data_IF_960591405098
#
_entry.id   IF_960591405098
#
_cell.length_a   1.000
_cell.length_b   1.000
_cell.length_c   1.000
_cell.angle_alpha   90.00
_cell.angle_beta   90.00
_cell.angle_gamma   90.00
#
_symmetry.space_group_name_H-M   'P 1'
#
loop_
_entity.id
_entity.type
_entity.pdbx_description
1 polymer ?
#
# COMPACT_ATOMS: atom_id res chain seq x y z
N UNK A 1 10.01 -7.20 -17.99
CA UNK A 1 11.59 -7.39 -18.78
C UNK A 1 11.96 -8.48 -19.17
N UNK A 2 10.60 -8.97 -20.27
CA UNK A 2 10.51 -10.28 -21.04
C UNK A 2 10.75 -9.58 -22.82
N UNK A 3 11.63 -10.46 -23.56
CA UNK A 3 11.34 -10.40 -24.92
C UNK A 3 11.36 -12.06 -25.92
N UNK A 4 10.16 -12.06 -26.29
CA UNK A 4 10.01 -13.21 -27.14
C UNK A 4 11.07 -13.45 -28.07
N UNK A 5 11.55 -14.48 -28.77
CA UNK A 5 11.99 -14.81 -30.15
C UNK A 5 11.33 -13.86 -31.19
N UNK A 6 11.47 -13.20 -32.36
CA UNK A 6 10.74 -12.71 -33.28
C UNK A 6 10.38 -10.96 -32.65
N UNK A 7 10.23 -11.09 -31.52
CA UNK A 7 9.74 -9.39 -31.48
C UNK A 7 10.63 -8.45 -31.74
N UNK A 8 10.01 -6.75 -31.58
CA UNK A 8 10.97 -5.98 -32.74
C UNK A 8 12.20 -5.70 -32.06
N UNK A 9 12.72 -6.00 -30.62
CA UNK A 9 13.65 -5.45 -30.35
C UNK A 9 14.64 -6.86 -29.55
N UNK A 10 14.54 -8.70 -29.81
CA UNK A 10 14.97 -9.29 -29.45
C UNK A 10 16.16 -9.70 -30.49
N UNK A 11 16.84 -9.91 -31.85
CA UNK A 11 17.22 -9.22 -32.33
C UNK A 11 18.45 -8.51 -31.70
N UNK A 12 18.16 -7.51 -31.47
CA UNK A 12 19.06 -6.68 -31.15
C UNK A 12 19.27 -6.80 -29.58
N UNK A 13 18.32 -7.03 -28.36
CA UNK A 13 19.27 -7.29 -27.08
C UNK A 13 20.18 -8.77 -27.52
N UNK A 14 20.33 -9.71 -28.36
CA UNK A 14 20.86 -10.89 -28.19
C UNK A 14 22.06 -10.63 -29.21
N UNK A 15 22.27 -9.43 -30.23
CA UNK A 15 23.21 -9.65 -31.33
C UNK A 15 24.15 -8.44 -29.50
N UNK A 16 23.65 -7.85 -28.84
CA UNK A 16 24.51 -6.74 -27.94
C UNK A 16 24.44 -7.96 -26.57
N UNK A 17 24.45 -9.31 -26.47
CA UNK A 17 24.22 -10.00 -25.44
C UNK A 17 23.74 -9.15 -24.18
N UNK A 18 22.64 -8.67 -24.06
CA UNK A 18 22.12 -7.78 -23.15
C UNK A 18 20.96 -9.39 -22.75
N UNK A 19 20.92 -10.48 -22.92
CA UNK A 19 20.19 -11.30 -22.08
C UNK A 19 21.07 -11.98 -21.04
N UNK A 20 20.38 -12.13 -19.94
CA UNK A 20 21.02 -13.36 -18.97
C UNK A 20 20.81 -14.43 -19.69
N UNK A 21 22.41 -15.70 -19.44
CA UNK A 21 22.78 -16.67 -20.64
C UNK A 21 22.91 -17.63 -19.80
N UNK A 22 23.12 -18.95 -20.43
CA UNK A 22 23.59 -19.95 -19.83
C UNK A 22 24.86 -19.93 -20.13
N UNK A 23 25.88 -20.64 -19.86
CA UNK A 23 27.08 -20.79 -19.87
C UNK A 23 27.62 -20.61 -21.09
N UNK A 24 27.00 -21.51 -22.00
CA UNK A 24 27.33 -21.26 -23.37
C UNK A 24 27.09 -20.29 -24.25
N UNK A 25 26.41 -18.91 -23.59
CA UNK A 25 26.02 -17.44 -23.82
C UNK A 25 24.46 -17.35 -24.96
N UNK A 26 23.98 -18.75 -24.63
CA UNK A 26 22.73 -18.55 -25.26
C UNK A 26 21.59 -18.18 -24.19
N UNK A 27 20.81 -17.17 -24.30
CA UNK A 27 20.44 -16.24 -23.26
C UNK A 27 19.37 -17.70 -23.13
N UNK A 28 19.02 -17.19 -21.64
CA UNK A 28 18.28 -17.86 -20.65
C UNK A 28 16.70 -18.12 -21.21
N UNK A 29 15.80 -19.37 -21.49
CA UNK A 29 14.92 -19.48 -21.47
C UNK A 29 13.72 -20.01 -21.22
N UNK A 30 12.75 -20.31 -20.54
CA UNK A 30 11.71 -21.23 -19.73
C UNK A 30 10.60 -21.85 -21.42
N UNK A 31 10.53 -23.02 -21.06
CA UNK A 31 9.74 -23.63 -22.16
C UNK A 31 8.42 -24.25 -21.22
N UNK A 32 8.20 -23.44 -20.20
CA UNK A 32 6.96 -23.49 -18.96
C UNK A 32 5.63 -24.28 -19.91
N UNK A 33 5.23 -23.50 -20.82
CA UNK A 33 4.04 -24.02 -21.77
C UNK A 33 4.49 -24.79 -23.13
N UNK A 34 4.32 -26.27 -23.04
CA UNK A 34 4.52 -26.45 -24.98
C UNK A 34 3.81 -25.15 -26.04
N UNK A 35 4.63 -24.45 -26.94
CA UNK A 35 3.97 -23.33 -27.74
C UNK A 35 4.25 -21.89 -26.84
N UNK A 36 4.41 -21.54 -26.08
CA UNK A 36 4.74 -20.29 -25.26
C UNK A 36 6.30 -20.61 -25.78
N UNK A 37 6.60 -18.98 -26.44
CA UNK A 37 8.16 -18.64 -27.00
C UNK A 37 8.20 -17.13 -26.38
N UNK A 38 7.22 -17.36 -24.62
CA UNK A 38 7.60 -16.21 -23.87
C UNK A 38 8.87 -15.85 -23.80
N UNK A 39 9.48 -15.82 -23.94
CA UNK A 39 11.17 -15.31 -24.02
C UNK A 39 12.36 -15.55 -23.01
N UNK A 40 13.33 -14.54 -23.23
CA UNK A 40 14.07 -14.14 -22.03
C UNK A 40 14.25 -13.12 -21.60
N UNK A 41 14.51 -13.31 -20.45
CA UNK A 41 14.72 -12.01 -20.16
C UNK A 41 16.02 -10.75 -20.26
N UNK A 42 15.82 -9.51 -20.19
CA UNK A 42 16.81 -8.71 -20.56
C UNK A 42 17.99 -8.38 -19.14
N UNK A 43 19.13 -8.34 -19.22
CA UNK A 43 19.99 -8.49 -18.09
C UNK A 43 20.00 -6.74 -17.54
N UNK A 44 19.41 -6.60 -16.56
CA UNK A 44 19.33 -4.96 -15.93
C UNK A 44 20.44 -4.71 -15.45
N UNK A 45 21.74 -5.76 -15.09
CA UNK A 45 22.79 -5.59 -14.02
C UNK A 45 23.41 -4.99 -15.19
N UNK A 46 23.82 -5.12 -16.74
CA UNK A 46 24.60 -4.41 -17.80
C UNK A 46 24.11 -3.36 -17.71
N UNK A 47 24.58 -2.20 -17.41
CA UNK A 47 24.51 -0.99 -17.44
C UNK A 47 23.69 -0.04 -19.12
N UNK A 48 24.33 -0.84 -19.90
CA UNK A 48 24.14 -0.58 -21.32
C UNK A 48 22.65 -1.04 -21.89
N UNK A 49 22.43 -1.80 -20.91
CA UNK A 49 21.12 -2.78 -21.65
C UNK A 49 20.17 -2.45 -20.46
N UNK A 50 20.62 -1.80 -19.09
CA UNK A 50 19.60 -1.08 -18.10
C UNK A 50 19.33 0.64 -19.17
N UNK A 51 20.27 1.22 -19.23
CA UNK A 51 20.07 3.20 -20.21
C UNK A 51 19.30 2.70 -21.56
N UNK A 52 19.68 1.61 -22.32
CA UNK A 52 18.36 0.76 -23.03
C UNK A 52 17.44 0.69 -23.00
N UNK A 53 16.83 -0.14 -21.70
CA UNK A 53 15.84 -0.61 -21.41
C UNK A 53 14.83 0.63 -20.96
N UNK A 54 15.42 1.89 -19.95
CA UNK A 54 14.97 3.16 -19.93
C UNK A 54 14.22 4.19 -21.08
N UNK A 55 15.64 3.95 -22.17
CA UNK A 55 15.09 4.95 -23.69
C UNK A 55 13.88 4.40 -23.88
N UNK A 56 13.43 2.80 -24.14
CA UNK A 56 12.41 2.56 -24.82
C UNK A 56 11.49 2.75 -23.70
N UNK A 57 11.71 2.61 -22.85
CA UNK A 57 10.44 2.80 -21.19
C UNK A 57 9.82 4.33 -21.50
N UNK A 58 10.90 5.17 -21.54
CA UNK A 58 11.13 7.07 -22.10
C UNK A 58 9.80 7.15 -23.37
N UNK A 59 10.41 6.85 -24.38
CA UNK A 59 10.07 7.09 -25.74
C UNK A 59 9.05 6.86 -26.14
N UNK A 60 8.79 5.16 -25.77
CA UNK A 60 7.40 4.38 -25.86
C UNK A 60 5.71 5.10 -24.94
N UNK A 61 6.39 5.29 -23.92
CA UNK A 61 5.29 5.37 -22.16
C UNK A 61 5.45 7.26 -21.99
N UNK A 62 6.72 7.33 -21.52
CA UNK A 62 6.97 8.60 -21.19
C UNK A 62 6.60 9.88 -21.06
N UNK A 63 7.47 10.10 -22.51
CA UNK A 63 6.70 10.73 -23.62
C UNK A 63 5.74 10.88 -24.13
N UNK A 64 4.73 9.87 -24.03
CA UNK A 64 3.45 9.51 -24.58
C UNK A 64 2.54 10.09 -23.51
N UNK A 65 2.61 10.24 -22.15
CA UNK A 65 2.14 11.36 -21.09
C UNK A 65 1.95 10.12 -20.04
N UNK A 66 2.53 8.56 -20.04
CA UNK A 66 2.25 7.59 -19.08
C UNK A 66 3.17 8.35 -18.11
N UNK A 67 2.34 8.12 -16.91
CA UNK A 67 2.86 8.79 -15.65
C UNK A 67 3.75 8.07 -14.57
N UNK A 68 3.45 6.84 -14.36
CA UNK A 68 3.75 5.34 -13.60
C UNK A 68 4.41 4.21 -14.14
N UNK A 69 5.56 3.75 -13.88
CA UNK A 69 5.13 2.12 -14.89
C UNK A 69 5.07 0.89 -13.56
N UNK A 70 4.50 0.32 -14.05
CA UNK A 70 4.23 -0.92 -13.41
C UNK A 70 5.22 -2.02 -14.64
N UNK A 71 5.99 -2.30 -13.54
CA UNK A 71 7.28 -3.25 -13.29
C UNK A 71 6.53 -5.02 -13.09
N UNK A 72 6.34 -5.58 -13.71
CA UNK A 72 5.86 -6.77 -13.64
C UNK A 72 7.07 -7.85 -13.86
N UNK A 73 6.74 -9.04 -13.21
CA UNK A 73 7.77 -10.75 -13.36
C UNK A 73 9.56 -9.47 -13.25
N UNK A 74 9.35 -8.87 -11.50
CA UNK A 74 10.89 -8.37 -11.15
C UNK A 74 11.45 -9.32 -10.35
N UNK A 75 10.88 -10.77 -10.21
CA UNK A 75 11.83 -11.57 -9.27
C UNK A 75 12.96 -11.67 -10.40
N UNK A 76 13.46 -12.12 -11.37
CA UNK A 76 12.74 -12.15 -12.67
C UNK A 76 11.65 -13.64 -12.54
N UNK A 77 10.97 -13.70 -13.16
CA UNK A 77 10.20 -14.88 -12.97
C UNK A 77 10.70 -16.36 -13.68
N UNK A 78 11.61 -16.07 -14.59
CA UNK A 78 12.24 -16.84 -15.13
C UNK A 78 13.56 -16.78 -14.16
N UNK A 79 14.08 -17.40 -13.18
CA UNK A 79 14.84 -18.05 -12.35
C UNK A 79 16.38 -17.93 -12.81
N UNK A 80 17.32 -16.86 -12.25
CA UNK A 80 18.62 -16.44 -13.14
C UNK A 80 19.74 -17.81 -12.43
N UNK A 81 18.78 -19.10 -11.54
CA UNK A 81 19.69 -20.22 -11.19
C UNK A 81 20.18 -20.72 -12.46
N UNK A 82 21.63 -21.17 -12.68
CA UNK A 82 22.36 -21.82 -13.94
C UNK A 82 22.42 -20.98 -14.88
N UNK A 83 21.88 -19.81 -14.99
CA UNK A 83 22.52 -18.45 -15.63
C UNK A 83 22.91 -17.56 -15.36
N UNK A 84 24.09 -16.75 -15.77
CA UNK A 84 25.02 -15.43 -15.60
C UNK A 84 24.27 -14.29 -16.27
N UNK A 85 24.58 -13.46 -15.28
CA UNK A 85 24.52 -12.04 -15.29
C UNK A 85 25.78 -11.29 -15.86
N UNK A 86 25.75 -10.06 -15.96
CA UNK A 86 27.01 -9.11 -16.41
C UNK A 86 27.42 -9.20 -14.93
N UNK A 87 27.14 -9.05 -13.88
CA UNK A 87 27.85 -9.22 -12.90
C UNK A 87 28.29 -10.41 -12.22
N UNK A 88 27.89 -11.37 -12.69
CA UNK A 88 28.24 -12.83 -11.90
C UNK A 88 27.43 -13.63 -12.17
N UNK A 89 27.40 -14.96 -11.53
CA UNK A 89 26.42 -15.96 -11.48
C UNK A 89 24.73 -16.13 -11.14
N UNK A 90 24.15 -16.11 -11.57
CA UNK A 90 22.71 -15.94 -11.34
C UNK A 90 22.78 -16.40 -9.64
N UNK A 91 22.78 -18.01 -10.31
CA UNK A 91 23.22 -18.51 -8.38
C UNK A 91 23.30 -17.72 -6.79
N UNK A 92 24.61 -16.96 -7.47
CA UNK A 92 25.04 -15.68 -6.55
C UNK A 92 24.49 -14.66 -6.21
N UNK A 93 23.89 -14.03 -7.25
CA UNK A 93 23.47 -12.93 -7.57
C UNK A 93 21.46 -13.31 -7.65
N UNK A 94 21.04 -14.17 -7.26
CA UNK A 94 19.85 -14.72 -7.18
C UNK A 94 18.56 -13.39 -7.61
N UNK A 95 18.74 -12.65 -5.75
CA UNK A 95 17.90 -11.96 -5.59
C UNK A 95 17.79 -10.44 -6.08
N UNK A 96 19.03 -10.10 -6.33
CA UNK A 96 19.40 -8.53 -6.81
C UNK A 96 18.46 -7.68 -7.96
N UNK A 97 17.67 -8.90 -8.95
CA UNK A 97 17.29 -8.53 -9.91
C UNK A 97 16.02 -7.55 -9.78
N UNK A 98 15.23 -7.29 -8.96
CA UNK A 98 14.43 -6.17 -8.94
C UNK A 98 15.33 -5.23 -8.37
N UNK A 99 15.96 -4.91 -7.52
CA UNK A 99 16.96 -3.48 -7.25
C UNK A 99 17.64 -2.93 -8.54
N UNK A 100 17.99 -4.33 -9.37
CA UNK A 100 18.71 -3.28 -10.93
C UNK A 100 17.50 -2.91 -12.01
N UNK A 101 16.29 -3.74 -11.54
CA UNK A 101 15.32 -3.32 -12.56
C UNK A 101 15.01 -2.08 -12.19
N UNK A 102 14.40 -1.78 -11.44
CA UNK A 102 13.49 -0.39 -10.74
C UNK A 102 14.64 0.48 -10.76
N UNK A 103 16.23 0.81 -10.76
CA UNK A 103 17.05 1.28 -10.55
C UNK A 103 17.34 1.88 -11.81
N UNK A 104 17.56 0.94 -12.75
CA UNK A 104 17.32 1.62 -14.22
C UNK A 104 16.30 2.23 -14.59
N UNK A 105 14.63 2.21 -14.19
CA UNK A 105 14.08 3.13 -14.63
C UNK A 105 13.64 4.40 -13.56
N UNK A 106 14.45 4.53 -12.25
CA UNK A 106 14.12 5.05 -11.15
C UNK A 106 15.46 6.37 -12.14
N UNK A 107 16.47 5.78 -11.97
CA UNK A 107 17.16 6.89 -12.46
C UNK A 107 17.31 7.40 -13.82
N UNK A 108 16.52 6.60 -15.01
CA UNK A 108 16.40 7.51 -16.24
C UNK A 108 15.09 8.26 -15.89
N UNK A 109 14.07 8.14 -15.00
CA UNK A 109 13.26 9.25 -14.67
C UNK A 109 13.76 10.05 -14.02
N UNK A 110 14.42 10.03 -13.31
CA UNK A 110 15.30 11.53 -11.84
C UNK A 110 16.39 12.26 -13.19
N UNK A 111 16.63 11.30 -14.24
CA UNK A 111 17.64 11.98 -15.03
C UNK A 111 16.65 12.59 -16.19
N UNK A 112 15.31 12.60 -17.22
CA UNK A 112 14.84 12.53 -18.30
C UNK A 112 13.53 13.71 -17.75
N UNK A 113 13.22 13.61 -16.53
CA UNK A 113 11.56 14.15 -16.13
C UNK A 113 12.14 14.91 -14.44
N UNK A 114 11.35 15.80 -14.61
CA UNK A 114 11.17 16.46 -13.24
C UNK A 114 9.82 15.83 -12.68
N UNK A 115 9.22 14.69 -12.84
CA UNK A 115 7.55 13.92 -12.25
C UNK A 115 8.79 13.08 -11.08
N UNK A 116 7.67 12.75 -9.81
CA UNK A 116 7.96 11.90 -9.33
C UNK A 116 8.55 10.47 -9.75
N UNK A 117 9.52 9.53 -10.04
CA UNK A 117 8.99 8.54 -10.43
C UNK A 117 7.83 7.41 -9.28
N UNK A 118 7.02 6.97 -9.90
CA UNK A 118 6.21 5.43 -9.14
C UNK A 118 6.45 4.91 -9.97
N UNK A 119 6.80 3.42 -9.57
CA UNK A 119 7.16 2.00 -10.15
C UNK A 119 6.14 1.33 -9.13
N UNK A 120 5.43 0.64 -9.73
CA UNK A 120 5.00 -0.46 -8.60
C UNK A 120 5.80 -1.74 -9.43
N UNK A 121 6.20 -2.62 -8.80
CA UNK A 121 7.01 -3.51 -8.70
C UNK A 121 6.74 -4.96 -8.06
N UNK A 122 7.01 -6.29 -8.97
CA UNK A 122 6.52 -7.40 -7.89
C UNK A 122 7.06 -8.05 -6.76
N UNK A 123 8.38 -7.77 -6.64
CA UNK A 123 9.44 -8.17 -6.15
C UNK A 123 9.84 -6.88 -5.34
N UNK A 124 10.89 -8.04 -4.42
CA UNK A 124 11.63 -6.55 -3.91
C UNK A 124 13.33 -7.10 -3.33
N UNK A 125 14.03 -6.29 -3.04
CA UNK A 125 15.35 -6.49 -2.52
C UNK A 125 15.59 -5.33 -1.57
N UNK A 126 16.33 -5.59 -0.27
CA UNK A 126 17.33 -4.31 0.26
C UNK A 126 17.75 -3.04 -0.62
N UNK A 127 17.22 -1.84 0.03
CA UNK A 127 17.74 -0.75 -0.85
C UNK A 127 16.51 -0.41 -1.97
N UNK A 128 15.72 -1.37 -2.15
CA UNK A 128 15.09 -0.69 -3.40
C UNK A 128 14.03 0.37 -3.37
N UNK A 129 13.64 0.00 -1.81
CA UNK A 129 12.62 1.64 -1.47
C UNK A 129 13.17 3.11 -2.54
N UNK A 130 14.40 3.28 -2.04
CA UNK A 130 15.23 4.92 -2.54
C UNK A 130 14.57 4.59 -4.02
N UNK A 131 14.14 3.79 -5.08
CA UNK A 131 14.17 3.80 -6.45
C UNK A 131 12.73 4.62 -6.75
N UNK A 132 11.71 4.95 -5.49
CA UNK A 132 10.97 5.23 -5.50
C UNK A 132 9.47 4.60 -5.69
N UNK A 133 9.91 3.07 -5.65
CA UNK A 133 8.89 1.88 -5.54
C UNK A 133 8.08 1.60 -4.74
N UNK A 134 6.58 1.04 -4.98
CA UNK A 134 5.80 0.63 -4.55
C UNK A 134 5.80 -1.28 -4.72
N UNK A 135 5.62 -1.96 -3.88
CA UNK A 135 5.44 -3.56 -3.91
C UNK A 135 4.66 -3.87 -3.44
N UNK A 136 4.08 -5.05 -4.02
CA UNK A 136 2.93 -5.95 -3.66
C UNK A 136 3.23 -7.30 -3.68
N UNK A 137 2.12 -8.11 -3.37
CA UNK A 137 2.43 -9.70 -2.66
C UNK A 137 2.06 -10.32 -3.64
N UNK A 138 2.29 -10.12 -5.03
CA UNK A 138 2.17 -10.57 -6.27
C UNK A 138 0.80 -11.45 -6.36
N UNK A 139 0.72 -12.68 -7.46
CA UNK A 139 -0.50 -13.08 -7.84
C UNK A 139 -0.83 -13.78 -7.03
N UNK A 140 -1.52 -13.73 -5.41
CA UNK A 140 -2.46 -13.79 -4.21
C UNK A 140 -3.95 -14.33 -4.83
N UNK A 141 -4.46 -15.78 -3.68
CA UNK A 141 -5.55 -16.21 -4.60
C UNK A 141 -6.66 -15.47 -3.64
N UNK A 142 -8.26 -15.14 -4.12
CA UNK A 142 -9.09 -14.88 -3.50
C UNK A 142 -9.55 -15.03 -2.77
N UNK A 143 -9.06 -15.54 -1.68
CA UNK A 143 -9.39 -16.47 0.06
C UNK A 143 -9.57 -15.40 1.16
N UNK A 144 -10.49 -15.87 2.46
CA UNK A 144 -9.98 -15.19 3.94
C UNK A 144 -8.68 -15.92 4.25
N UNK A 145 -8.30 -17.03 3.90
CA UNK A 145 -7.09 -17.65 4.14
C UNK A 145 -6.15 -16.23 3.78
N UNK A 146 -5.96 -15.86 2.23
CA UNK A 146 -5.18 -14.88 1.97
C UNK A 146 -4.86 -13.76 2.31
N UNK A 147 -6.28 -13.15 2.41
CA UNK A 147 -6.41 -11.71 3.57
C UNK A 147 -5.29 -11.96 4.95
N UNK A 148 -6.58 -13.03 5.62
CA UNK A 148 -5.64 -13.27 6.98
C UNK A 148 -4.09 -13.05 7.15
N UNK A 149 -3.73 -13.98 5.89
CA UNK A 149 -1.75 -13.71 5.44
C UNK A 149 -1.31 -12.27 5.46
N UNK A 150 -2.03 -11.74 4.54
CA UNK A 150 -1.66 -10.48 3.83
C UNK A 150 -1.80 -9.63 5.02
N UNK A 151 -1.52 -9.95 6.30
CA UNK A 151 -1.44 -8.82 7.19
C UNK A 151 -0.24 -8.72 7.36
N UNK A 152 0.22 -10.16 8.21
CA UNK A 152 1.63 -10.52 8.49
C UNK A 152 2.69 -10.27 7.86
N UNK A 153 2.16 -10.40 6.46
CA UNK A 153 3.04 -10.35 4.82
C UNK A 153 3.26 -8.60 4.99
N UNK A 154 2.73 -7.29 5.09
CA UNK A 154 2.30 -6.53 4.84
C UNK A 154 3.62 -5.82 5.96
N UNK A 155 3.43 -6.17 7.26
CA UNK A 155 3.98 -6.20 8.55
C UNK A 155 5.60 -6.71 8.38
N UNK A 156 6.18 -7.77 7.97
CA UNK A 156 6.59 -7.98 7.66
C UNK A 156 7.92 -6.81 6.53
N UNK A 157 7.67 -7.00 5.71
CA UNK A 157 8.08 -5.61 4.65
C UNK A 157 8.19 -4.50 4.74
N UNK A 158 7.17 -4.21 5.48
CA UNK A 158 7.54 -3.14 6.11
C UNK A 158 8.38 -2.63 7.19
N UNK A 159 8.67 -3.42 8.39
CA UNK A 159 9.95 -3.73 9.24
C UNK A 159 11.22 -3.91 8.52
N UNK A 160 10.54 -4.86 7.17
CA UNK A 160 12.10 -4.81 6.47
C UNK A 160 12.71 -3.69 6.04
N UNK A 161 12.02 -2.36 5.93
CA UNK A 161 12.87 -1.48 5.92
C UNK A 161 12.02 -0.93 4.20
N UNK A 162 10.87 -1.32 3.95
CA UNK A 162 10.06 -1.35 2.64
C UNK A 162 9.11 -0.71 2.83
N UNK A 163 8.81 0.75 2.90
CA UNK A 163 7.47 1.39 3.69
C UNK A 163 6.17 1.62 2.94
N UNK A 164 6.40 1.25 1.31
CA UNK A 164 5.30 1.80 0.54
C UNK A 164 5.14 0.09 -0.46
N UNK A 165 4.32 -0.73 0.60
CA UNK A 165 3.79 -2.13 0.23
C UNK A 165 2.48 -2.05 -0.20
N UNK A 166 1.59 -2.93 -0.89
CA UNK A 166 0.13 -2.70 -1.44
C UNK A 166 0.29 -4.58 -1.27
N UNK A 167 -1.40 -4.88 -1.65
CA UNK A 167 -2.03 -6.13 -2.37
C UNK A 167 -2.62 -5.85 -3.21
N UNK A 168 -3.18 -7.22 -4.10
CA UNK A 168 -4.51 -7.37 -4.82
C UNK A 168 -5.53 -7.30 -3.53
N UNK A 169 -6.53 -6.30 -3.54
CA UNK A 169 -7.92 -6.23 -2.55
C UNK A 169 -8.44 -6.93 -3.93
N UNK A 170 -9.31 -8.15 -2.92
CA UNK A 170 -9.71 -9.27 -3.26
C UNK A 170 -8.99 -10.27 -4.11
N UNK A 171 -7.38 -10.51 -3.83
CA UNK A 171 -6.94 -11.38 -4.43
C UNK A 171 -6.67 -11.25 -6.23
N UNK A 172 -5.69 -11.88 -6.38
CA UNK A 172 -5.24 -11.74 -8.13
C UNK A 172 -6.40 -13.25 -8.97
N UNK A 173 -5.97 -13.73 -8.48
CA UNK A 173 -6.33 -15.28 -9.64
C UNK A 173 -8.00 -14.97 -9.85
N UNK A 174 -8.55 -16.12 -10.75
CA UNK A 174 -10.08 -16.09 -11.10
C UNK A 174 -10.78 -16.44 -9.88
N UNK A 175 -11.77 -16.16 -9.64
CA UNK A 175 -12.60 -16.98 -8.43
C UNK A 175 -13.38 -18.12 -9.15
N UNK A 176 -14.13 -19.26 -7.82
CA UNK A 176 -14.05 -20.26 -8.72
C UNK A 176 -15.39 -20.08 -8.93
N UNK A 177 -15.92 -21.37 -9.89
CA UNK A 177 -16.78 -21.54 -10.39
C UNK A 177 -17.86 -21.40 -9.79
N UNK A 178 -18.10 -21.89 -8.89
CA UNK A 178 -19.30 -22.02 -7.30
C UNK A 178 -18.75 -22.25 -5.88
N UNK A 179 -18.99 -21.62 -5.07
CA UNK A 179 -18.64 -21.33 -3.70
C UNK A 179 -19.57 -22.00 -2.80
N UNK A 180 -18.90 -22.62 -1.75
CA UNK A 180 -19.82 -23.23 -0.59
C UNK A 180 -19.20 -21.87 0.97
N UNK A 181 -19.85 -21.10 1.20
CA UNK A 181 -19.67 -20.54 2.62
C UNK A 181 -19.70 -21.43 4.05
N UNK A 182 -19.19 -20.98 4.49
CA UNK A 182 -18.93 -21.77 6.00
C UNK A 182 -19.52 -20.87 6.80
N UNK A 183 -19.63 -19.68 6.48
CA UNK A 183 -20.96 -18.67 7.34
C UNK A 183 -21.52 -18.42 6.23
N UNK A 184 -22.94 -18.11 6.97
CA UNK A 184 -24.15 -17.14 6.23
C UNK A 184 -23.47 -15.99 5.44
N UNK A 185 -22.83 -15.71 4.61
CA UNK A 185 -22.45 -14.00 3.87
C UNK A 185 -23.16 -12.68 4.12
N UNK A 186 -22.66 -12.02 4.84
CA UNK A 186 -23.17 -10.86 5.40
C UNK A 186 -23.89 -9.99 4.36
N UNK A 187 -23.63 -10.01 2.90
CA UNK A 187 -23.90 -9.24 2.24
C UNK A 187 -23.74 -9.99 0.60
N UNK A 188 -25.67 -10.07 0.39
CA UNK A 188 -25.58 -10.47 -0.99
C UNK A 188 -25.50 -10.30 -2.38
N UNK A 189 -24.63 -11.20 -2.84
CA UNK A 189 -24.38 -11.32 -4.63
C UNK A 189 -24.93 -10.48 -5.47
N UNK A 190 -26.28 -10.56 -5.17
CA UNK A 190 -27.42 -9.75 -5.75
C UNK A 190 -27.04 -8.52 -6.99
N UNK A 191 -26.86 -8.54 -7.79
CA UNK A 191 -26.31 -7.32 -8.67
C UNK A 191 -25.06 -7.93 -9.07
N UNK A 192 -23.99 -8.48 -8.42
CA UNK A 192 -22.99 -8.70 -8.92
C UNK A 192 -22.45 -10.03 -9.54
N UNK A 193 -23.66 -10.82 -10.04
CA UNK A 193 -23.72 -12.15 -10.82
C UNK A 193 -22.53 -12.24 -12.32
N UNK A 194 -22.60 -10.79 -12.75
CA UNK A 194 -21.97 -10.79 -13.57
C UNK A 194 -20.29 -11.09 -13.41
N UNK A 195 -19.90 -10.64 -12.37
CA UNK A 195 -18.46 -10.36 -11.64
C UNK A 195 -18.08 -11.26 -10.74
N UNK A 196 -18.97 -11.97 -10.10
CA UNK A 196 -18.31 -12.47 -9.35
C UNK A 196 -19.02 -14.30 -9.24
N UNK A 197 -19.72 -14.78 -10.46
CA UNK A 197 -19.98 -15.83 -11.03
C UNK A 197 -21.15 -16.58 -9.71
N UNK A 198 -20.65 -18.08 -9.60
CA UNK A 198 -21.52 -18.45 -8.75
C UNK A 198 -21.22 -18.26 -6.81
N UNK A 199 -19.61 -17.39 -6.72
CA UNK A 199 -19.13 -17.30 -5.58
C UNK A 199 -19.81 -16.52 -4.89
N UNK A 200 -20.62 -16.87 -4.18
CA UNK A 200 -22.05 -15.95 -3.24
C UNK A 200 -21.01 -15.17 -1.92
N UNK A 201 -20.04 -15.69 -1.35
CA UNK A 201 -19.11 -15.29 -0.65
C UNK A 201 -18.44 -13.96 -1.14
N UNK A 202 -17.66 -14.03 -2.37
CA UNK A 202 -16.84 -12.95 -2.51
C UNK A 202 -17.10 -11.75 -2.45
N UNK A 203 -18.26 -10.61 -2.30
CA UNK A 203 -18.66 -9.77 -2.20
C UNK A 203 -18.13 -9.39 -0.40
N UNK A 204 -18.42 -10.31 0.41
CA UNK A 204 -18.09 -9.80 1.36
C UNK A 204 -16.75 -10.22 1.82
N UNK A 205 -15.82 -10.90 1.47
CA UNK A 205 -14.62 -11.05 1.07
C UNK A 205 -13.87 -10.02 0.75
N UNK A 206 -14.25 -9.59 -0.54
CA UNK A 206 -14.30 -8.28 -1.26
C UNK A 206 -14.35 -6.71 0.10
N UNK A 207 -15.78 -6.73 0.26
CA UNK A 207 -15.86 -5.62 1.23
C UNK A 207 -14.62 -5.44 2.14
N UNK A 208 -14.59 -6.69 2.79
CA UNK A 208 -13.25 -6.75 4.40
C UNK A 208 -12.33 -6.17 3.91
N UNK A 209 -11.77 -7.07 2.93
CA UNK A 209 -10.35 -6.63 1.90
C UNK A 209 -9.99 -5.33 1.56
N UNK A 210 -11.28 -4.81 1.12
CA UNK A 210 -10.97 -3.12 0.68
C UNK A 210 -11.00 -2.55 2.09
N UNK A 211 -11.98 -2.55 3.26
CA UNK A 211 -11.87 -2.15 4.60
C UNK A 211 -10.35 -2.04 4.76
N UNK A 212 -9.86 -2.95 4.58
CA UNK A 212 -7.73 -3.67 5.36
C UNK A 212 -7.59 -3.14 4.37
N UNK A 213 -7.89 -2.67 2.76
CA UNK A 213 -6.85 -2.43 1.69
C UNK A 213 -6.74 -0.44 1.84
N UNK A 214 -7.37 0.00 2.29
CA UNK A 214 -8.24 1.81 2.45
C UNK A 214 -6.76 2.08 4.19
N UNK A 215 -6.39 1.39 4.64
CA UNK A 215 -5.33 1.47 5.91
C UNK A 215 -4.31 0.80 5.47
N UNK A 216 -3.45 0.07 4.57
CA UNK A 216 -2.73 0.32 3.53
C UNK A 216 -1.36 1.25 3.48
N UNK A 217 -0.44 1.17 3.27
CA UNK A 217 0.35 2.37 2.63
C UNK A 217 -0.09 3.03 0.94
N UNK A 218 -0.55 1.69 0.33
CA UNK A 218 -1.04 2.61 -1.29
C UNK A 218 -2.23 1.42 -1.03
N UNK A 219 -3.44 2.05 -1.64
CA UNK A 219 -5.15 1.12 -1.67
C UNK A 219 -4.97 1.17 -3.32
N UNK A 220 -5.00 -0.18 -3.53
CA UNK A 220 -5.20 -0.73 -5.02
C UNK A 220 -5.68 -1.39 -4.79
N UNK A 221 -6.86 -1.86 -6.35
CA UNK A 221 -7.74 -3.08 -6.57
C UNK A 221 -7.41 -3.62 -7.80
N UNK A 222 -6.99 -4.92 -8.14
CA UNK A 222 -6.33 -5.48 -9.13
C UNK A 222 -7.12 -6.76 -8.65
N UNK A 223 -6.58 -7.31 -10.26
CA UNK A 223 -6.91 -9.16 -10.46
C UNK A 223 -8.09 -9.66 -11.52
N UNK A 224 -8.27 -10.56 -11.90
CA UNK A 224 -8.61 -11.27 -13.00
C UNK A 224 -9.66 -11.60 -12.66
N UNK A 225 -10.66 -10.73 -12.62
CA UNK A 225 -12.09 -10.58 -12.14
C UNK A 225 -12.53 -9.61 -13.06
N UNK A 226 -13.73 -9.71 -14.19
CA UNK A 226 -13.97 -9.02 -15.37
C UNK A 226 -14.36 -7.67 -14.63
N UNK A 227 -14.52 -6.72 -13.65
CA UNK A 227 -14.11 -5.65 -13.26
C UNK A 227 -14.06 -5.66 -11.68
N UNK A 228 -13.00 -4.27 -11.45
CA UNK A 228 -12.23 -4.71 -10.17
C UNK A 228 -12.55 -3.52 -9.75
N UNK A 229 -13.80 -2.44 -10.27
CA UNK A 229 -14.20 -1.18 -9.61
C UNK A 229 -15.53 -1.76 -8.19
N UNK A 230 -15.34 -0.32 -7.43
CA UNK A 230 -16.08 -0.15 -6.27
C UNK A 230 -17.63 -0.46 -6.23
N UNK A 231 -18.26 -0.67 -7.99
CA UNK A 231 -19.80 -0.71 -8.59
C UNK A 231 -19.88 -2.13 -8.48
N UNK A 232 -19.24 -2.58 -8.89
CA UNK A 232 -19.48 -4.10 -9.55
C UNK A 232 -19.13 -5.34 -8.53
N UNK A 233 -19.35 -4.74 -7.33
CA UNK A 233 -19.54 -6.01 -6.13
C UNK A 233 -20.93 -6.38 -5.07
N UNK A 234 -22.17 -5.63 -6.19
CA UNK A 234 -23.79 -5.61 -5.82
C UNK A 234 -23.94 -4.41 -5.16
N UNK A 235 -25.10 -4.08 -5.08
CA UNK A 235 -25.96 -2.81 -4.40
C UNK A 235 -25.90 -3.12 -2.86
N UNK A 236 -24.88 -4.21 -2.04
CA UNK A 236 -24.95 -3.94 -0.94
C UNK A 236 -23.86 -3.64 -0.35
N UNK A 237 -22.50 -3.95 -1.23
CA UNK A 237 -20.96 -3.50 -1.27
C UNK A 237 -21.12 -2.05 -1.35
N UNK A 238 -21.37 -1.49 -2.61
CA UNK A 238 -20.84 -0.21 -3.07
C UNK A 238 -21.32 0.80 -2.85
N UNK A 239 -21.93 0.74 -1.30
CA UNK A 239 -22.33 2.12 -0.52
C UNK A 239 -20.82 2.05 1.04
N UNK A 240 -20.92 0.55 0.91
CA UNK A 240 -19.94 0.66 2.00
C UNK A 240 -18.75 0.61 1.32
N UNK A 241 -18.50 0.25 0.21
CA UNK A 241 -17.31 0.62 -0.28
C UNK A 241 -16.69 1.86 -0.90
N UNK A 242 -17.50 2.36 -1.13
CA UNK A 242 -17.50 3.82 -1.45
C UNK A 242 -17.79 5.00 0.06
N UNK A 243 -18.14 4.41 0.90
CA UNK A 243 -17.73 4.89 2.51
C UNK A 243 -16.03 5.12 2.78
N UNK A 244 -15.61 4.04 2.17
CA UNK A 244 -14.28 3.91 2.90
C UNK A 244 -13.10 4.08 2.24
N UNK A 245 -13.73 4.66 0.72
CA UNK A 245 -13.26 4.81 -0.45
C UNK A 245 -13.22 6.46 -0.01
N UNK A 246 -13.81 7.40 0.27
CA UNK A 246 -14.10 8.34 0.73
C UNK A 246 -13.37 8.79 2.15
N UNK A 247 -13.04 7.80 3.18
CA UNK A 247 -12.49 8.00 4.52
C UNK A 247 -10.94 7.91 3.85
N UNK A 248 -10.62 6.98 2.63
CA UNK A 248 -9.28 7.08 2.20
C UNK A 248 -8.71 8.87 1.71
N UNK A 249 -9.80 9.14 1.03
CA UNK A 249 -9.52 10.71 0.84
C UNK A 249 -9.74 11.72 2.00
N UNK A 250 -10.57 11.71 2.71
CA UNK A 250 -10.72 11.96 3.82
C UNK A 250 -9.29 12.30 4.77
N UNK A 251 -8.43 11.04 5.11
CA UNK A 251 -7.25 10.73 5.64
C UNK A 251 -6.14 11.48 5.13
N UNK A 252 -6.11 11.58 3.78
CA UNK A 252 -4.89 12.16 3.04
C UNK A 252 -4.12 12.62 3.11
N UNK A 253 -4.43 13.93 4.51
CA UNK A 253 -3.59 15.08 4.93
C UNK A 253 -2.79 13.97 6.14
N UNK A 254 -3.29 13.27 6.25
CA UNK A 254 -2.47 12.53 7.71
C UNK A 254 -1.48 11.56 7.29
N UNK A 255 -2.35 11.17 6.06
CA UNK A 255 -1.63 9.49 4.92
C UNK A 255 -0.24 10.40 4.76
N UNK A 256 -0.43 11.34 3.78
CA UNK A 256 0.65 12.25 3.34
C UNK A 256 1.87 12.71 4.04
N UNK A 257 1.56 13.32 4.71
CA UNK A 257 1.99 13.39 6.36
C UNK A 257 3.49 12.54 7.31
N UNK A 258 2.39 11.00 7.35
CA UNK A 258 3.39 9.42 7.20
C UNK A 258 4.01 9.45 6.15
N UNK A 259 3.61 9.57 4.63
CA UNK A 259 4.93 9.46 3.86
C UNK A 259 5.69 10.46 3.75
N UNK A 260 6.09 12.08 4.22
CA UNK A 260 6.89 12.99 4.76
C UNK A 260 7.45 12.27 5.46
N UNK A 261 7.32 11.92 6.59
CA UNK A 261 8.00 11.15 7.60
C UNK A 261 8.88 10.39 7.01
N UNK A 262 8.15 8.91 6.47
CA UNK A 262 8.67 7.88 6.14
C UNK A 262 10.00 8.79 5.04
N UNK A 263 9.59 9.49 4.31
CA UNK A 263 10.94 9.98 3.46
C UNK A 263 11.91 10.99 4.63
N UNK A 264 11.90 11.56 5.38
CA UNK A 264 12.96 11.59 6.24
C UNK A 264 13.09 10.54 7.73
N UNK A 265 12.82 9.68 7.46
CA UNK A 265 13.37 9.03 8.96
C UNK A 265 13.15 6.89 8.39
N UNK A 266 12.96 6.81 7.54
CA UNK A 266 13.00 5.73 6.88
C UNK A 266 11.96 4.51 7.90
N UNK A 267 11.15 5.61 8.64
CA UNK A 267 10.04 4.55 9.51
C UNK A 267 8.89 4.56 8.61
N UNK A 268 8.29 3.09 8.14
CA UNK A 268 6.96 3.07 8.04
C UNK A 268 5.89 3.53 8.46
N UNK A 269 4.85 3.71 7.43
CA UNK A 269 3.59 3.93 8.14
C UNK A 269 1.91 3.02 8.40
N UNK A 270 2.84 1.47 7.80
CA UNK A 270 1.93 0.36 8.28
C UNK A 270 3.36 -0.41 9.25
N UNK A 271 2.64 -0.72 10.64
CA UNK A 271 3.91 -0.78 11.19
C UNK A 271 3.47 -1.79 12.43
N UNK A 272 3.88 -2.90 12.07
CA UNK A 272 3.72 -4.00 13.49
C UNK A 272 4.05 -3.41 14.90
N UNK A 273 2.84 -3.48 16.15
CA UNK A 273 2.70 -2.94 17.28
C UNK A 273 4.37 -2.75 17.79
N UNK A 274 4.89 -3.68 17.90
CA UNK A 274 6.28 -3.77 18.53
C UNK A 274 7.16 -2.89 18.17
N UNK A 275 6.91 -2.03 17.08
CA UNK A 275 7.67 -0.72 16.59
C UNK A 275 7.04 -0.19 17.74
N UNK A 276 6.24 0.42 18.05
CA UNK A 276 5.12 1.90 18.79
C UNK A 276 5.42 1.42 20.19
N UNK A 277 5.20 -0.32 20.80
CA UNK A 277 4.97 -0.73 22.10
C UNK A 277 6.00 -1.44 22.22
N UNK A 278 7.46 -1.05 22.34
CA UNK A 278 8.42 -2.24 22.28
C UNK A 278 8.73 -2.77 23.97
N UNK A 279 7.99 -2.26 24.55
CA UNK A 279 8.16 -2.34 26.30
C UNK A 279 6.52 -3.80 26.91
N UNK A 280 5.88 -3.64 26.03
CA UNK A 280 4.91 -4.26 25.57
C UNK A 280 4.50 -5.99 25.13
N UNK A 281 5.08 -7.08 26.04
CA UNK A 281 5.12 -8.14 25.18
C UNK A 281 4.15 -9.09 25.11
N UNK A 282 2.74 -8.72 25.05
CA UNK A 282 1.72 -9.07 24.41
C UNK A 282 1.61 -9.06 22.44
N UNK A 283 2.48 -8.01 22.42
CA UNK A 283 2.70 -7.56 20.94
C UNK A 283 4.01 -8.25 20.04
N UNK A 284 4.70 -8.61 20.75
CA UNK A 284 5.27 -9.23 20.43
C UNK A 284 5.28 -9.92 19.10
N UNK A 285 4.12 -10.59 19.09
CA UNK A 285 3.96 -11.75 18.19
C UNK A 285 2.52 -11.65 17.29
N UNK A 286 1.92 -10.11 17.59
CA UNK A 286 0.67 -9.79 17.31
C UNK A 286 0.80 -9.54 15.89
N UNK A 287 0.02 -10.88 14.93
CA UNK A 287 0.02 -10.42 13.57
C UNK A 287 -1.03 -9.82 12.84
N UNK A 288 -2.60 -9.95 13.57
CA UNK A 288 -3.81 -9.43 13.17
C UNK A 288 -4.53 -8.13 13.40
N UNK A 289 -3.30 -6.94 13.86
CA UNK A 289 -3.62 -5.37 14.22
C UNK A 289 -2.23 -4.97 14.29
N UNK A 290 -2.53 -3.56 14.08
CA UNK A 290 -1.22 -2.83 13.47
C UNK A 290 -1.35 -1.29 13.58
N UNK A 291 -0.06 -0.85 13.71
CA UNK A 291 -0.60 0.53 13.46
C UNK A 291 -0.45 1.58 12.03
N UNK A 292 -1.35 2.10 11.58
CA UNK A 292 -1.85 3.13 10.88
C UNK A 292 -1.07 4.41 10.56
N UNK A 293 0.40 4.49 10.80
CA UNK A 293 0.77 5.91 11.19
C UNK A 293 1.06 5.63 12.67
N UNK A 294 1.42 6.76 13.54
CA UNK A 294 1.62 6.69 14.72
C UNK A 294 0.22 6.79 15.96
N UNK A 295 -0.96 6.84 15.01
CA UNK A 295 -1.87 7.27 15.71
C UNK A 295 -3.73 6.32 15.75
N UNK A 296 -3.25 5.33 14.48
CA UNK A 296 -4.26 4.46 14.25
C UNK A 296 -4.06 2.88 14.59
N UNK A 297 -4.60 2.35 15.34
CA UNK A 297 -4.82 0.91 15.27
C UNK A 297 -5.06 0.45 14.69
N UNK A 298 -5.71 -0.29 14.33
CA UNK A 298 -6.51 -1.19 12.83
C UNK A 298 -5.95 -2.95 13.17
N UNK A 299 -7.51 -2.81 13.19
CA UNK A 299 -7.92 -4.61 12.95
C UNK A 299 -8.55 -5.34 12.20
N UNK A 300 -8.73 -5.49 11.11
CA UNK A 300 -9.32 -6.18 9.82
C UNK A 300 -9.70 -7.51 10.02
N UNK A 301 -11.16 -7.26 9.57
CA UNK A 301 -11.94 -8.81 10.17
C UNK A 301 -11.56 -9.85 9.06
N UNK A 302 -11.10 -10.74 8.90
CA UNK A 302 -10.19 -11.80 8.02
C UNK A 302 -10.88 -12.60 8.10
N UNK A 303 -12.16 -13.29 8.64
CA UNK A 303 -12.57 -14.54 8.59
C UNK A 303 -14.14 -14.42 7.91
N UNK A 304 -14.63 -15.16 7.37
CA UNK A 304 -16.21 -15.06 6.94
C UNK A 304 -17.08 -14.81 8.27
N UNK A 305 -17.99 -14.05 7.86
CA UNK A 305 -19.37 -14.25 8.32
C UNK A 305 -19.17 -13.44 10.13
N UNK A 306 -18.07 -12.87 10.06
CA UNK A 306 -17.72 -11.83 11.39
C UNK A 306 -18.42 -10.79 11.69
N UNK A 307 -18.86 -10.72 12.88
CA UNK A 307 -19.97 -9.34 13.21
C UNK A 307 -19.06 -8.52 14.18
N UNK A 308 -17.39 -9.13 14.87
CA UNK A 308 -16.99 -9.11 15.82
C UNK A 308 -15.94 -9.81 15.94
N UNK A 309 -14.56 -8.93 16.60
CA UNK A 309 -13.47 -9.85 17.12
C UNK A 309 -12.98 -9.40 18.22
N UNK A 310 -12.01 -10.07 18.68
CA UNK A 310 -10.89 -9.73 19.49
C UNK A 310 -10.00 -8.65 19.22
N UNK A 311 -9.58 -7.24 20.02
CA UNK A 311 -8.96 -7.15 19.85
C UNK A 311 -7.82 -6.25 20.83
N UNK A 312 -6.64 -6.72 20.80
CA UNK A 312 -5.74 -5.88 21.59
C UNK A 312 -5.27 -4.64 21.66
N UNK A 313 -5.27 -3.87 23.16
CA UNK A 313 -5.19 -2.39 22.76
C UNK A 313 -4.03 -2.06 24.02
N UNK A 314 -2.60 -2.22 23.00
CA UNK A 314 -1.51 -2.09 23.76
C UNK A 314 -1.57 -1.37 24.94
N UNK A 315 -0.64 -1.66 26.32
CA UNK A 315 -0.74 -0.84 27.60
C UNK A 315 0.34 0.65 26.84
N UNK A 316 0.20 1.37 28.32
CA UNK A 316 0.91 2.97 28.32
C UNK A 316 0.30 3.56 27.41
N UNK A 317 -0.69 3.62 26.60
CA UNK A 317 -1.58 4.78 26.26
C UNK A 317 -3.22 4.51 26.29
N UNK A 318 -4.29 5.05 26.94
CA UNK A 318 -5.54 5.61 26.64
C UNK A 318 -5.59 4.85 25.04
N UNK A 319 -6.86 4.39 24.46
CA UNK A 319 -7.57 4.49 23.23
C UNK A 319 -8.69 5.09 23.01
N UNK A 320 -9.06 5.67 21.63
CA UNK A 320 -10.49 6.08 21.65
C UNK A 320 -11.50 4.60 20.24
N UNK A 321 -12.20 4.48 20.52
CA UNK A 321 -13.03 4.10 19.01
C UNK A 321 -13.56 5.18 17.90
N UNK A 322 -12.99 5.22 17.16
CA UNK A 322 -13.07 6.32 16.36
C UNK A 322 -13.92 6.03 15.87
N UNK A 323 -15.06 5.70 15.58
CA UNK A 323 -16.45 5.46 15.01
C UNK A 323 -17.32 5.94 16.19
N UNK A 324 -17.05 5.65 17.09
CA UNK A 324 -18.15 6.10 18.80
C UNK A 324 -17.69 7.29 19.29
N UNK A 325 -16.31 7.47 19.77
CA UNK A 325 -15.65 8.41 20.44
C UNK A 325 -15.48 7.71 21.95
N UNK A 326 -15.66 5.98 22.30
CA UNK A 326 -16.22 5.66 23.55
C UNK A 326 -14.08 5.27 23.66
N UNK A 327 -13.70 6.16 25.17
CA UNK A 327 -12.55 5.68 25.24
C UNK A 327 -12.36 4.12 26.31
N UNK A 328 -10.85 3.81 26.06
CA UNK A 328 -10.51 2.22 26.65
C UNK A 328 -9.02 2.94 27.25
N UNK A 329 -9.21 1.90 28.20
CA UNK A 329 -7.56 1.92 29.04
C UNK A 329 -6.94 1.10 28.23
N UNK A 330 -5.74 1.12 27.59
CA UNK A 330 -4.59 -0.09 27.41
C UNK A 330 -4.50 -0.91 28.45
N UNK A 331 -3.52 -2.12 27.61
CA UNK A 331 -3.23 -3.31 28.02
C UNK A 331 -4.43 -4.18 28.22
N UNK A 332 -5.37 -4.13 27.47
CA UNK A 332 -6.73 -4.98 27.68
C UNK A 332 -7.09 -5.45 26.35
N UNK A 333 -8.06 -7.22 26.11
CA UNK A 333 -8.30 -7.23 24.93
C UNK A 333 -9.62 -7.20 24.88
N UNK A 334 -10.15 -6.21 23.82
CA UNK A 334 -11.51 -6.42 24.12
C UNK A 334 -12.76 -6.96 22.69
N UNK A 335 -13.80 -7.07 23.37
CA UNK A 335 -14.48 -8.08 22.04
C UNK A 335 -15.06 -6.28 21.03
N UNK A 336 -14.19 -6.00 19.58
CA UNK A 336 -14.79 -4.94 19.06
C UNK A 336 -16.09 -5.50 18.26
N UNK A 337 -17.00 -4.60 18.41
CA UNK A 337 -18.18 -4.32 17.21
C UNK A 337 -17.36 -4.58 15.68
N UNK A 338 -17.57 -5.18 14.74
CA UNK A 338 -17.23 -5.35 13.31
C UNK A 338 -18.22 -5.89 12.78
N UNK A 339 -19.64 -4.77 12.59
CA UNK A 339 -20.64 -5.50 11.26
C UNK A 339 -20.04 -4.78 9.98
N UNK A 340 -20.76 -5.28 8.50
CA UNK A 340 -20.03 -5.44 7.56
C UNK A 340 -19.73 -4.31 7.39
N UNK A 341 -19.87 -3.00 7.75
CA UNK A 341 -19.48 -1.54 7.42
C UNK A 341 -18.94 -1.09 8.04
N UNK A 342 -18.08 -1.72 9.07
CA UNK A 342 -17.11 -0.98 10.09
C UNK A 342 -16.21 -2.14 10.57
N UNK A 343 -14.73 -1.63 10.29
CA UNK A 343 -13.50 -2.37 10.63
C UNK A 343 -13.47 -1.47 12.08
N UNK A 344 -13.00 -2.48 12.86
CA UNK A 344 -12.42 -2.05 14.50
C UNK A 344 -11.22 -1.11 13.79
N UNK A 345 -11.31 -0.05 14.43
CA UNK A 345 -10.34 1.38 14.54
C UNK A 345 -10.57 1.86 15.46
N UNK A 346 -9.19 2.05 15.98
CA UNK A 346 -9.25 2.76 17.46
C UNK A 346 -7.88 3.75 17.38
N UNK A 347 -8.11 5.10 17.62
CA UNK A 347 -6.95 6.04 17.91
C UNK A 347 -6.75 6.58 18.98
N UNK A 348 -5.16 6.34 18.96
CA UNK A 348 -4.33 6.72 20.68
C UNK A 348 -5.02 8.00 21.25
N UNK A 349 -4.56 8.09 22.28
CA UNK A 349 -4.86 9.19 22.84
C UNK A 349 -3.51 9.68 22.88
N UNK A 350 -4.09 11.55 22.70
CA UNK A 350 -3.00 12.05 22.55
C UNK A 350 -2.30 12.25 21.49
N UNK A 351 -3.49 11.98 20.03
CA UNK A 351 -2.95 11.95 18.90
C UNK A 351 -3.91 13.40 17.96
N UNK A 352 -3.23 13.93 16.89
CA UNK A 352 -4.10 15.38 15.98
C UNK A 352 -4.08 14.74 14.89
N UNK A 353 -5.87 14.00 13.78
CA UNK A 353 -5.97 13.43 13.43
C UNK A 353 -6.51 14.87 12.07
N UNK A 354 -5.46 15.25 11.17
CA UNK A 354 -6.27 16.21 10.44
C UNK A 354 -6.70 15.22 8.85
N UNK A 355 -8.58 16.14 8.71
CA UNK A 355 -8.96 15.22 7.81
C UNK A 355 -9.33 16.37 6.68
N UNK A 356 -9.27 15.92 5.21
CA UNK A 356 -9.22 16.50 4.08
C UNK A 356 -10.79 16.67 3.45
N UNK A 357 -11.23 17.82 3.12
CA UNK A 357 -12.62 17.95 2.52
C UNK A 357 -12.71 16.86 1.59
N UNK A 358 -14.10 16.21 0.96
CA UNK A 358 -14.22 15.22 0.15
C UNK A 358 -13.97 16.06 -1.14
N UNK A 359 -12.95 15.69 -2.16
CA UNK A 359 -12.34 15.88 -3.16
C UNK A 359 -12.58 14.46 -4.21
N UNK A 360 -12.82 14.34 -5.88
CA UNK A 360 -12.79 13.69 -6.73
C UNK A 360 -11.53 12.74 -6.57
N UNK A 361 -10.24 13.47 -6.81
CA UNK A 361 -8.86 13.23 -7.19
C UNK A 361 -7.56 14.18 -6.30
N UNK A 362 -6.87 14.04 -6.00
CA UNK A 362 -5.20 14.80 -5.41
C UNK A 362 -5.17 15.87 -6.69
N UNK A 363 -5.15 15.64 -7.96
CA UNK A 363 -4.61 16.98 -8.60
C UNK A 363 -4.56 18.12 -8.34
N UNK A 364 -5.68 18.84 -7.71
CA UNK A 364 -5.39 19.86 -7.22
C UNK A 364 -5.28 19.48 -5.38
N UNK A 365 -4.97 20.84 -4.58
CA UNK A 365 -5.00 21.03 -3.21
C UNK A 365 -6.13 20.71 -2.96
N UNK A 366 -5.56 19.40 -1.75
CA UNK A 366 -7.02 19.42 -0.92
C UNK A 366 -6.96 20.02 0.46
N UNK A 367 -7.78 21.32 0.75
CA UNK A 367 -8.38 21.53 2.08
C UNK A 367 -8.68 21.20 3.03
N UNK A 368 -8.33 21.46 4.32
CA UNK A 368 -8.91 21.03 5.88
C UNK A 368 -9.92 21.06 5.78
N UNK A 369 -10.81 19.81 5.91
CA UNK A 369 -12.52 19.69 6.91
C UNK A 369 -12.41 19.69 7.96
N UNK A 370 -11.69 19.50 9.00
CA UNK A 370 -11.78 19.21 10.25
C UNK A 370 -10.37 18.65 10.82
N UNK A 371 -9.85 19.14 12.17
CA UNK A 371 -8.19 18.67 12.97
C UNK A 371 -9.26 18.14 14.20
N UNK A 372 -9.48 16.91 14.34
CA UNK A 372 -9.55 16.08 15.54
C UNK A 372 -8.38 15.81 16.51
N UNK A 373 -8.61 15.96 17.54
CA UNK A 373 -7.62 16.06 18.97
C UNK A 373 -8.34 15.21 20.00
N UNK A 374 -7.61 14.05 20.30
CA UNK A 374 -7.64 12.75 20.65
C UNK A 374 -6.92 13.13 22.43
N UNK A 375 -7.75 13.49 23.10
CA UNK A 375 -7.03 14.29 24.59
C UNK A 375 -6.29 13.07 25.13
N UNK A 376 -5.67 12.67 26.50
CA UNK A 376 -5.04 11.79 27.10
C UNK A 376 -3.74 12.20 27.19
N UNK A 377 -2.57 12.37 26.37
CA UNK A 377 -1.52 12.95 26.59
C UNK A 377 -1.31 14.12 25.92
N UNK A 378 -0.70 14.79 25.41
CA UNK A 378 0.35 15.81 25.34
C UNK A 378 0.38 15.32 23.25
N UNK A 379 0.25 16.16 22.51
CA UNK A 379 0.38 15.74 21.15
C UNK A 379 1.08 16.72 19.86
N UNK A 380 1.95 16.00 19.04
CA UNK A 380 2.92 17.11 18.30
C UNK A 380 2.22 16.08 17.05
N UNK A 381 1.95 16.53 15.62
CA UNK A 381 1.95 16.60 14.32
C UNK A 381 2.18 17.09 13.57
N UNK A 382 3.16 17.17 12.45
CA UNK A 382 3.49 17.16 11.47
C UNK A 382 2.52 17.73 10.32
N UNK A 383 1.90 18.48 9.91
CA UNK A 383 1.40 18.50 8.44
C UNK A 383 1.83 19.16 7.83
N UNK A 384 2.34 18.13 6.78
CA UNK A 384 3.11 18.58 5.44
C UNK A 384 2.35 18.15 4.14
N UNK A 385 2.93 19.90 3.65
CA UNK A 385 2.13 19.88 2.01
C UNK A 385 2.85 19.81 1.08
N UNK A 386 3.25 19.65 -0.11
CA UNK A 386 3.63 20.00 -1.22
C UNK A 386 2.81 19.94 -2.75
N UNK A 387 3.49 20.08 -3.74
CA UNK A 387 2.90 19.67 -5.00
C UNK A 387 2.32 18.12 -5.42
N UNK A 388 3.08 17.82 -4.63
CA UNK A 388 2.86 16.07 -5.06
C UNK A 388 3.27 15.24 -6.10
N UNK A 389 4.14 15.89 -7.05
CA UNK A 389 4.17 15.97 -8.35
C UNK A 389 5.68 15.87 -8.72
N UNK A 390 6.48 16.83 -8.40
CA UNK A 390 7.57 16.89 -8.45
C UNK A 390 8.54 16.94 -7.41
N UNK A 391 10.34 16.42 -8.13
CA UNK A 391 11.00 16.61 -7.01
C UNK A 391 11.32 18.12 -6.37
N UNK A 392 10.49 18.93 -6.47
CA UNK A 392 10.64 20.33 -5.72
C UNK A 392 10.43 20.17 -4.37
N UNK A 393 9.99 19.56 -3.56
CA UNK A 393 9.40 19.44 -1.97
C UNK A 393 10.47 20.26 -1.34
N UNK A 394 11.83 20.27 -1.69
CA UNK A 394 12.63 21.45 -0.81
C UNK A 394 12.42 22.78 -0.90
N UNK A 395 12.28 23.22 -2.01
CA UNK A 395 11.58 24.04 -2.50
C UNK A 395 10.03 24.80 -1.85
N UNK A 396 8.93 24.13 -2.53
CA UNK A 396 7.64 23.84 -2.30
C UNK A 396 7.40 23.84 -0.75
N UNK A 397 7.80 22.70 -0.05
CA UNK A 397 7.31 21.58 0.76
C UNK A 397 7.18 22.65 2.28
N UNK A 398 5.84 22.52 2.88
CA UNK A 398 5.46 23.47 3.60
C UNK A 398 5.25 22.64 5.25
N UNK A 399 5.60 22.83 6.05
CA UNK A 399 4.85 21.66 7.31
C UNK A 399 3.96 23.29 8.20
N UNK A 400 3.05 22.29 8.97
CA UNK A 400 2.40 23.29 9.92
C UNK A 400 2.36 21.93 10.56
N UNK A 401 3.07 22.87 11.78
CA UNK A 401 3.31 21.86 13.29
C UNK A 401 2.28 22.29 14.37
N UNK A 402 1.37 20.76 14.53
CA UNK A 402 0.05 20.76 15.02
C UNK A 402 0.66 20.79 16.45
N UNK A 403 -0.01 21.13 17.31
CA UNK A 403 0.14 21.03 18.87
C UNK A 403 -1.11 20.93 20.20
N UNK A 404 -0.86 19.92 21.03
CA UNK A 404 -1.94 19.65 22.00
C UNK A 404 -1.20 20.00 23.39
N UNK A 405 -1.51 20.63 24.12
CA UNK A 405 -1.42 20.61 25.85
C UNK A 405 -2.80 20.03 26.13
N UNK A 406 -2.17 19.01 26.67
CA UNK A 406 -3.55 18.30 27.65
C UNK A 406 -3.68 18.79 28.52
N UNK A 407 -2.82 19.06 28.93
CA UNK A 407 -2.77 19.88 30.73
C UNK A 407 -3.80 21.43 30.85
N UNK A 408 -3.51 22.15 29.29
CA UNK A 408 -3.97 23.23 29.40
C UNK A 408 -5.10 23.15 28.54
N UNK A 409 -5.99 22.04 28.04
CA UNK A 409 -6.57 21.52 26.96
C UNK A 409 -6.63 22.95 25.91
N UNK A 410 -5.44 23.41 25.32
CA UNK A 410 -5.20 24.22 24.38
C UNK A 410 -4.63 23.85 23.30
N UNK A 411 -5.30 23.54 21.65
CA UNK A 411 -4.65 23.56 21.13
C UNK A 411 -3.59 25.08 20.28
N UNK A 412 -2.47 24.83 19.77
CA UNK A 412 -2.02 25.25 19.12
C UNK A 412 -1.20 25.33 17.92
N UNK A 413 -0.41 26.14 17.06
CA UNK A 413 -0.17 25.89 15.49
C UNK A 413 0.65 26.53 15.40
N UNK A 414 2.42 26.30 14.53
CA UNK A 414 2.94 27.04 14.34
C UNK A 414 3.62 26.98 12.85
N UNK A 415 4.94 27.51 12.35
CA UNK A 415 4.96 26.84 10.47
C UNK A 415 4.36 27.63 9.81
N UNK A 416 4.01 26.77 8.55
CA UNK A 416 3.73 27.32 7.04
C UNK A 416 2.00 27.53 7.53
N UNK A 417 1.35 28.57 6.93
CA UNK A 417 0.19 28.31 6.87
C UNK A 417 -0.96 27.42 6.35
N UNK A 418 -1.51 26.66 7.17
CA UNK A 418 -2.10 25.59 6.46
C UNK A 418 -3.72 26.16 6.14
N UNK A 419 -4.57 27.18 6.82
CA UNK A 419 -5.82 27.47 6.85
C UNK A 419 -5.96 28.69 7.16
N UNK A 420 -6.68 29.67 6.90
CA UNK A 420 -7.22 30.70 6.70
C UNK A 420 -8.16 31.04 7.59
N UNK A 421 -8.72 29.85 7.89
CA UNK A 421 -10.11 30.42 8.96
C UNK A 421 -9.91 29.75 10.40
N UNK A 422 -10.66 30.42 11.70
CA UNK A 422 -10.47 30.38 12.50
C UNK A 422 -10.42 28.83 13.39
N UNK A 423 -9.21 28.82 13.98
CA UNK A 423 -9.26 27.16 14.43
C UNK A 423 -10.74 26.47 15.19
N UNK A 424 -11.47 27.64 15.72
CA UNK A 424 -12.62 26.97 15.91
C UNK A 424 -13.84 26.71 15.18
N UNK A 425 -13.27 26.79 13.65
CA UNK A 425 -14.36 25.80 12.72
C UNK A 425 -13.49 24.76 11.86
N UNK A 426 -12.10 24.45 12.44
CA UNK A 426 -11.77 23.28 11.72
C UNK A 426 -11.62 21.93 13.22
N UNK A 427 -10.97 22.72 14.48
CA UNK A 427 -10.34 22.25 15.55
C UNK A 427 -11.53 21.43 16.42
N UNK A 428 -12.06 20.00 16.47
CA UNK A 428 -13.04 19.37 17.06
C UNK A 428 -11.96 18.56 17.96
N UNK A 429 -12.20 19.31 19.31
CA UNK A 429 -11.57 18.30 20.38
C UNK A 429 -12.42 16.86 21.36
N UNK A 430 -11.95 15.49 21.06
CA UNK A 430 -13.10 14.68 20.96
C UNK A 430 -13.37 14.62 22.49
N UNK A 431 -14.25 14.38 22.79
CA UNK A 431 -14.86 13.59 24.15
C UNK A 431 -15.23 12.35 24.28
N UNK A 432 -14.93 11.89 25.56
CA UNK A 432 -15.04 10.56 25.74
C UNK A 432 -16.54 10.10 25.60
N UNK A 433 -16.85 9.57 25.11
CA UNK A 433 -19.16 8.62 25.18
C UNK A 433 -19.06 7.93 26.36
N UNK A 434 -19.46 7.77 27.23
CA UNK A 434 -19.65 7.00 28.50
C UNK A 434 -20.20 6.26 27.91
#
# INVERSE_FOLDING_TARGET
PRFAPGSRYYGKLLKNGWFYHLADGRPTQTNEYPGNQTGSNIDMTDPAAARWFWRMIDQHLIRRGFSAIWADETEPDIPPNGSYFHIGPGTEYFNVYPLFETSAIYQGMRRDTRRRAMILARAAFTGAQRNGTIFWSSDISPTWNTLQRQIPTGLDVAASGIPYWTDDVGGFWSLPAVDHPVRKPLISPAGARANVGGDVDYPELYVRWFEYGVFLPILRTHGMRRFNTVWSYGKQATPILEKYLRMRYALFPYIYSCAYRTYKTGAPYMRALFMDFPNDPKVDTLTNEYMFGPDLLVAPVTHQGRTSRKVYLPAGTDWYNYWTNREYHGGQTIVAKAPINIIPLFVRAGSILPLGKPVLDLQQHQGLKQIRVYPGANATFDLYEDNGRTYDYAKDGRITVLHWDNRTRRFTHTGARAWSVPDSKLVEVIHAAH
#
